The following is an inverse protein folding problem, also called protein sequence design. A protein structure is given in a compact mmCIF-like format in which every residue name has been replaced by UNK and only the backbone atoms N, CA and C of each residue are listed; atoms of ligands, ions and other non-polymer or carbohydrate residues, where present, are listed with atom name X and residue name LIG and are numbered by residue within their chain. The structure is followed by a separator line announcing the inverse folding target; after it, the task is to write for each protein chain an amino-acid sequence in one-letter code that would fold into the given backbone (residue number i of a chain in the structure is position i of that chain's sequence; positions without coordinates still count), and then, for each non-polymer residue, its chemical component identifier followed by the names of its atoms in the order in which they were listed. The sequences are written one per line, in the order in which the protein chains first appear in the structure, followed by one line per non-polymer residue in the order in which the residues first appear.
data_IF_842766406607
#
_entry.id   IF_842766406607
#
_cell.length_a   1.000
_cell.length_b   1.000
_cell.length_c   1.000
_cell.angle_alpha   90.00
_cell.angle_beta   90.00
_cell.angle_gamma   90.00
#
_symmetry.space_group_name_H-M   'P 1'
#
loop_
_entity.id
_entity.type
_entity.pdbx_description
1 polymer ?
#
# COMPACT_ATOMS: atom_id res chain seq x y z
N UNK A 1 -20.38 -11.67 -13.79
CA UNK A 1 -19.24 -10.64 -14.14
C UNK A 1 -20.24 -9.54 -15.06
N UNK A 2 -20.72 -8.65 -14.59
CA UNK A 2 -20.85 -7.64 -15.67
C UNK A 2 -19.88 -6.67 -16.39
N UNK A 3 -19.66 -7.01 -17.73
CA UNK A 3 -17.99 -6.33 -18.45
C UNK A 3 -18.63 -4.77 -19.24
N UNK A 4 -18.49 -4.20 -17.64
CA UNK A 4 -18.73 -2.82 -17.86
C UNK A 4 -18.54 -2.17 -19.09
N UNK A 5 -17.15 -2.09 -19.88
CA UNK A 5 -17.04 -1.54 -21.34
C UNK A 5 -17.90 -1.81 -22.28
N UNK A 6 -18.27 -3.41 -22.16
CA UNK A 6 -19.53 -4.12 -23.32
C UNK A 6 -21.11 -3.35 -22.61
N UNK A 7 -21.16 -2.99 -21.65
CA UNK A 7 -22.66 -2.54 -21.07
C UNK A 7 -22.95 -0.88 -21.50
N UNK A 8 -21.68 -0.05 -21.48
CA UNK A 8 -21.21 0.95 -21.59
C UNK A 8 -21.37 1.31 -22.93
N UNK A 9 -20.73 0.43 -23.88
CA UNK A 9 -20.81 0.61 -25.40
C UNK A 9 -21.97 0.20 -25.62
N UNK A 10 -22.95 -0.48 -25.50
CA UNK A 10 -24.38 -1.06 -25.93
C UNK A 10 -25.27 0.17 -25.15
N UNK A 11 -25.00 0.69 -24.21
CA UNK A 11 -26.10 1.73 -23.66
C UNK A 11 -25.77 3.34 -24.80
N UNK A 12 -24.44 3.39 -25.08
CA UNK A 12 -24.11 4.34 -26.33
C UNK A 12 -24.93 4.09 -27.55
N UNK A 13 -24.88 3.03 -27.91
CA UNK A 13 -25.54 2.53 -28.85
C UNK A 13 -26.77 2.56 -28.78
N UNK A 14 -27.57 2.01 -28.23
CA UNK A 14 -29.07 2.67 -27.62
C UNK A 14 -29.40 3.93 -27.62
N UNK A 15 -28.50 4.66 -27.16
CA UNK A 15 -28.31 6.16 -27.30
C UNK A 15 -27.99 6.92 -28.44
N UNK A 16 -28.40 6.03 -29.84
CA UNK A 16 -28.28 5.99 -31.32
C UNK A 16 -26.54 7.00 -31.19
N UNK A 17 -25.68 6.66 -30.64
CA UNK A 17 -24.10 7.40 -31.26
C UNK A 17 -23.87 6.39 -31.80
N UNK A 18 -22.89 6.50 -32.96
CA UNK A 18 -22.19 6.16 -33.95
C UNK A 18 -21.31 5.07 -33.15
N UNK A 19 -21.08 4.02 -34.29
CA UNK A 19 -20.20 2.99 -33.06
C UNK A 19 -18.91 3.68 -33.44
N UNK A 20 -18.43 4.27 -34.64
CA UNK A 20 -16.97 5.02 -34.10
C UNK A 20 -16.99 6.01 -32.83
N UNK A 21 -17.81 6.68 -32.54
CA UNK A 21 -18.20 7.62 -31.07
C UNK A 21 -17.79 6.76 -30.18
N UNK A 22 -18.99 5.84 -30.32
CA UNK A 22 -19.38 5.23 -28.93
C UNK A 22 -17.59 4.24 -28.23
N UNK A 23 -17.44 3.92 -29.65
CA UNK A 23 -15.58 3.33 -28.81
C UNK A 23 -14.30 4.12 -29.04
N UNK A 24 -14.53 5.39 -29.36
CA UNK A 24 -13.64 6.38 -29.03
C UNK A 24 -13.47 6.70 -27.13
N UNK A 25 -15.44 7.37 -26.96
CA UNK A 25 -15.62 7.32 -25.30
C UNK A 25 -15.23 6.25 -24.86
N UNK A 26 -15.87 4.88 -25.21
CA UNK A 26 -15.42 3.60 -24.41
C UNK A 26 -13.61 3.80 -23.76
N UNK A 27 -13.09 3.67 -25.38
CA UNK A 27 -11.45 3.66 -25.09
C UNK A 27 -10.87 4.39 -24.49
N UNK A 28 -11.53 6.13 -24.42
CA UNK A 28 -10.99 7.21 -23.43
C UNK A 28 -11.02 7.35 -21.88
N UNK A 29 -12.26 6.39 -21.30
CA UNK A 29 -13.15 6.13 -20.19
C UNK A 29 -12.40 5.01 -19.45
N UNK A 30 -12.08 4.27 -20.46
CA UNK A 30 -11.02 2.98 -20.00
C UNK A 30 -8.98 3.40 -19.79
N UNK A 31 -8.94 3.98 -20.63
CA UNK A 31 -7.43 4.78 -20.66
C UNK A 31 -7.79 5.79 -19.19
N UNK A 32 -8.94 6.66 -19.25
CA UNK A 32 -8.60 7.39 -17.63
C UNK A 32 -8.35 6.57 -16.62
N UNK A 33 -9.72 5.33 -16.66
CA UNK A 33 -10.05 4.70 -15.15
C UNK A 33 -8.55 3.87 -15.53
N UNK A 34 -7.85 3.44 -16.28
CA UNK A 34 -6.74 2.59 -16.22
C UNK A 34 -5.78 3.79 -15.50
N UNK A 35 -5.27 4.74 -15.78
CA UNK A 35 -4.61 5.77 -14.80
C UNK A 35 -4.86 6.24 -13.53
N UNK A 36 -6.35 6.01 -13.57
CA UNK A 36 -6.31 6.55 -12.18
C UNK A 36 -6.75 5.02 -11.14
N UNK A 37 -6.44 4.50 -11.38
CA UNK A 37 -6.09 2.63 -10.84
C UNK A 37 -4.92 3.06 -10.52
N UNK A 38 -3.93 3.25 -11.64
CA UNK A 38 -2.57 2.94 -11.35
C UNK A 38 -2.07 4.40 -10.38
N UNK A 39 -2.43 5.61 -10.67
CA UNK A 39 -2.41 6.64 -9.30
C UNK A 39 -2.89 5.82 -7.85
N UNK A 40 -4.14 5.42 -7.92
CA UNK A 40 -4.62 4.87 -6.41
C UNK A 40 -3.25 3.95 -5.96
N UNK A 41 -3.06 2.95 -6.59
CA UNK A 41 -2.12 1.89 -6.42
C UNK A 41 -0.73 2.50 -6.07
N UNK A 42 -0.08 3.75 -6.59
CA UNK A 42 1.00 3.99 -6.61
C UNK A 42 0.92 4.80 -5.04
N UNK A 43 0.10 5.43 -4.53
CA UNK A 43 -0.30 5.78 -3.01
C UNK A 43 -0.08 4.66 -2.32
N UNK A 44 -1.15 3.82 -2.58
CA UNK A 44 -1.56 2.73 -1.68
C UNK A 44 0.19 1.84 -1.48
N UNK A 45 0.88 1.92 -2.47
CA UNK A 45 2.11 1.00 -2.50
C UNK A 45 3.31 1.98 -1.73
N UNK A 46 3.04 3.54 -1.77
CA UNK A 46 3.81 4.36 -0.82
C UNK A 46 3.91 3.90 0.32
N UNK A 47 2.63 4.24 1.10
CA UNK A 47 1.97 4.08 2.32
C UNK A 47 2.41 2.85 2.54
N UNK A 48 2.24 1.65 1.64
CA UNK A 48 2.58 0.08 2.35
C UNK A 48 3.85 0.21 2.16
N UNK A 49 5.12 0.77 1.97
CA UNK A 49 6.51 0.95 1.66
C UNK A 49 6.67 1.93 3.09
N UNK A 50 6.11 2.87 3.52
CA UNK A 50 6.34 3.83 4.66
C UNK A 50 6.20 2.99 5.64
N UNK A 51 4.79 2.21 6.06
CA UNK A 51 4.69 1.51 6.92
C UNK A 51 5.26 0.19 7.49
N UNK A 52 6.01 -0.33 6.16
CA UNK A 52 6.83 -1.50 6.53
C UNK A 52 8.21 -0.77 7.17
N UNK A 53 8.84 0.52 6.47
CA UNK A 53 9.94 1.35 7.09
C UNK A 53 9.96 1.24 8.72
N UNK A 54 8.70 2.16 8.93
CA UNK A 54 8.96 2.32 10.33
C UNK A 54 8.47 1.02 11.07
N UNK A 55 8.22 -0.10 10.46
CA UNK A 55 7.85 -1.34 11.08
C UNK A 55 9.51 -2.00 11.89
N UNK A 56 10.00 -1.63 10.51
CA UNK A 56 11.73 -2.24 10.78
C UNK A 56 12.41 -1.02 11.44
N UNK A 57 12.09 0.42 11.72
CA UNK A 57 12.57 0.92 12.38
C UNK A 57 12.48 0.67 14.17
N UNK A 58 10.87 0.42 14.32
CA UNK A 58 10.35 0.21 15.45
C UNK A 58 10.81 -1.31 16.15
N UNK A 59 11.17 -2.43 15.19
CA UNK A 59 11.80 -3.64 15.48
C UNK A 59 13.23 -3.36 15.88
N UNK A 60 13.87 -2.53 15.21
CA UNK A 60 15.46 -2.25 15.79
C UNK A 60 15.92 -1.32 16.48
N UNK A 61 14.52 -0.48 17.75
CA UNK A 61 14.12 0.21 18.75
C UNK A 61 14.22 -0.81 19.45
N UNK A 62 13.26 -1.35 19.30
CA UNK A 62 12.58 -2.88 20.38
C UNK A 62 14.03 -3.87 20.54
N UNK A 63 14.69 -4.31 19.32
CA UNK A 63 16.04 -5.19 19.94
C UNK A 63 16.46 -4.29 20.83
N UNK A 64 17.07 -3.17 20.28
CA UNK A 64 17.94 -2.71 21.22
C UNK A 64 17.54 -2.20 22.96
N UNK A 65 16.58 -2.02 22.85
CA UNK A 65 16.18 -1.54 24.15
C UNK A 65 16.01 -2.98 25.05
N UNK A 66 15.84 -4.18 24.08
CA UNK A 66 16.03 -5.45 25.27
C UNK A 66 17.18 -6.02 25.16
N UNK A 67 18.57 -5.54 24.32
CA UNK A 67 19.88 -5.79 24.77
C UNK A 67 20.34 -4.78 25.66
N UNK A 68 19.88 -3.84 25.93
CA UNK A 68 20.46 -2.88 26.76
C UNK A 68 20.14 -3.36 27.77
N UNK A 69 18.61 -3.90 28.06
CA UNK A 69 18.49 -4.52 29.47
C UNK A 69 18.72 -5.46 30.12
N UNK A 70 19.08 -6.25 29.02
CA UNK A 70 20.22 -7.59 29.55
C UNK A 70 21.60 -7.04 30.22
N UNK A 71 21.86 -6.45 29.10
CA UNK A 71 23.32 -6.44 29.73
C UNK A 71 23.39 -5.56 31.06
N UNK A 72 22.59 -4.01 31.29
CA UNK A 72 22.33 -3.43 32.79
C UNK A 72 21.90 -4.69 33.60
N UNK A 73 20.99 -5.62 33.66
CA UNK A 73 20.81 -6.55 34.51
C UNK A 73 22.11 -7.57 34.62
N UNK A 74 22.63 -8.01 33.82
CA UNK A 74 24.03 -8.52 34.09
C UNK A 74 25.45 -7.89 35.07
N UNK A 75 25.48 -6.26 34.70
CA UNK A 75 26.20 -5.94 35.07
C UNK A 75 25.65 -5.45 36.88
N UNK A 76 24.63 -4.74 36.88
CA UNK A 76 23.81 -4.80 38.02
C UNK A 76 23.56 -6.13 39.04
N UNK A 77 23.61 -7.50 38.32
CA UNK A 77 23.85 -8.62 38.96
C UNK A 77 24.93 -9.18 39.51
N UNK A 78 26.24 -9.06 38.95
CA UNK A 78 27.64 -8.69 39.23
C UNK A 78 27.86 -7.79 40.09
N UNK A 79 27.51 -6.84 40.28
CA UNK A 79 27.98 -5.61 41.43
C UNK A 79 26.90 -6.40 42.75
N UNK A 80 25.76 -6.65 42.57
CA UNK A 80 25.24 -7.14 44.04
C UNK A 80 26.07 -8.55 44.56
N UNK A 81 26.55 -9.15 43.69
CA UNK A 81 27.12 -10.66 44.12
C UNK A 81 28.19 -10.22 44.54
N UNK A 82 29.03 -9.06 44.39
CA UNK A 82 30.41 -8.97 44.70
C UNK A 82 30.48 -8.05 46.05
N UNK A 83 29.38 -6.90 46.19
CA UNK A 83 29.14 -6.50 47.50
C UNK A 83 28.51 -6.95 48.73
N UNK A 84 28.34 -8.24 48.43
CA UNK A 84 27.09 -9.14 49.63
C UNK A 84 28.28 -9.25 50.31
#
# INVERSE_FOLDING_TARGET
MTNMPIDFFRALRSAKISADEAQKVVESLEGHIAVKISEANASLVGELKSMRKDMGTLRWLQVTAISLSVIAGTIGGYAAAIIK
#
